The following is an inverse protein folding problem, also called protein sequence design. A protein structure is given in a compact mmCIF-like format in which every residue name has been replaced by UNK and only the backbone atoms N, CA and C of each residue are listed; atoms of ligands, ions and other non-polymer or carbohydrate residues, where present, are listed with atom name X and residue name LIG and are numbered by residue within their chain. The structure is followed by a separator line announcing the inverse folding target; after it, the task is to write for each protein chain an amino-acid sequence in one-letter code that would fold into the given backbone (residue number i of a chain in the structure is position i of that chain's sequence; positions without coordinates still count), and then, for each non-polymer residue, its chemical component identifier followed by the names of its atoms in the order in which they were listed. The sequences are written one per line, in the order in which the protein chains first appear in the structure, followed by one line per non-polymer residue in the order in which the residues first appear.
data_IF_938569838197
#
_entry.id   IF_938569838197
#
_cell.length_a   1.000
_cell.length_b   1.000
_cell.length_c   1.000
_cell.angle_alpha   90.00
_cell.angle_beta   90.00
_cell.angle_gamma   90.00
#
_symmetry.space_group_name_H-M   'P 1'
#
loop_
_entity.id
_entity.type
_entity.pdbx_description
1 polymer ?
#
# COMPACT_ATOMS: atom_id res chain seq x y z
N UNK A 1 -5.88 14.31 7.40
CA UNK A 1 -4.55 13.16 8.10
C UNK A 1 -4.70 12.20 7.05
N UNK A 2 -4.68 11.27 6.48
CA UNK A 2 -4.42 10.02 5.88
C UNK A 2 -4.68 8.78 6.76
N UNK A 3 -5.50 7.63 6.93
CA UNK A 3 -5.10 6.52 7.77
C UNK A 3 -4.99 5.39 6.79
N UNK A 4 -3.97 4.60 7.71
CA UNK A 4 -3.30 3.12 7.46
C UNK A 4 -3.69 2.01 8.21
N UNK A 5 -3.95 0.98 7.70
CA UNK A 5 -4.08 -0.04 8.43
C UNK A 5 -3.60 -1.24 7.94
N UNK A 6 -2.57 -1.78 8.54
CA UNK A 6 -1.63 -3.46 8.69
C UNK A 6 -2.75 -4.24 9.25
N UNK A 7 -2.15 -5.85 8.50
CA UNK A 7 -2.97 -6.68 9.66
C UNK A 7 -1.45 -7.50 8.74
N UNK A 8 -0.52 -8.73 10.33
CA UNK A 8 0.27 -9.39 10.02
C UNK A 8 -0.26 -10.56 11.12
N UNK A 9 -0.33 -12.19 10.28
CA UNK A 9 -1.33 -12.82 10.83
C UNK A 9 -0.12 -14.33 10.53
N UNK A 10 -0.23 -15.14 11.64
CA UNK A 10 1.07 -16.39 11.11
C UNK A 10 -1.02 -17.78 10.60
N UNK A 11 -2.22 -17.09 10.63
CA UNK A 11 -3.33 -18.07 10.06
C UNK A 11 -3.58 -17.11 9.51
N UNK A 12 -4.49 -17.50 8.17
CA UNK A 12 -5.62 -16.82 7.33
C UNK A 12 -6.40 -16.41 7.94
N UNK A 13 -6.62 -14.57 8.16
CA UNK A 13 -7.46 -14.23 9.08
C UNK A 13 -8.60 -13.31 7.85
N UNK A 14 -10.00 -13.19 8.22
CA UNK A 14 -10.67 -12.50 7.54
C UNK A 14 -10.28 -11.05 8.05
N UNK A 15 -10.83 -10.28 6.84
CA UNK A 15 -10.19 -8.62 7.10
C UNK A 15 -11.34 -7.79 7.13
N UNK A 16 -12.30 -8.67 6.34
CA UNK A 16 -13.79 -7.39 6.40
C UNK A 16 -14.61 -7.10 7.37
N UNK A 17 -14.28 -7.52 8.71
CA UNK A 17 -14.48 -6.28 9.65
C UNK A 17 -14.05 -5.24 9.93
N UNK A 18 -12.41 -5.33 9.95
CA UNK A 18 -11.45 -4.00 10.45
C UNK A 18 -11.33 -3.12 8.60
N UNK A 19 -11.63 -3.75 7.63
CA UNK A 19 -11.63 -3.07 6.59
C UNK A 19 -13.36 -2.46 6.28
N UNK A 20 -14.32 -2.90 6.90
CA UNK A 20 -16.09 -2.30 6.86
C UNK A 20 -15.46 -0.95 7.55
N UNK A 21 -14.92 -1.11 8.92
CA UNK A 21 -14.40 -0.05 9.55
C UNK A 21 -13.58 1.22 9.29
N UNK A 22 -12.76 0.81 8.28
CA UNK A 22 -12.00 1.93 7.40
C UNK A 22 -12.72 2.55 6.33
N UNK A 23 -13.71 1.76 5.45
CA UNK A 23 -14.53 1.96 4.39
C UNK A 23 -15.45 3.21 5.13
N UNK A 24 -15.81 3.18 6.47
CA UNK A 24 -17.09 4.29 6.86
C UNK A 24 -16.26 5.30 6.78
N UNK A 25 -14.75 5.65 7.56
CA UNK A 25 -14.47 6.49 7.65
C UNK A 25 -13.86 7.39 5.83
N UNK A 26 -13.58 6.58 5.16
CA UNK A 26 -13.55 7.11 3.73
C UNK A 26 -14.15 7.95 2.96
N UNK A 27 -15.37 9.14 3.84
CA UNK A 27 -16.40 9.54 3.37
C UNK A 27 -18.08 9.32 3.82
N UNK A 28 -17.93 8.69 4.72
CA UNK A 28 -19.26 8.24 5.35
C UNK A 28 -19.28 9.13 7.02
N UNK A 29 -18.03 9.05 7.32
CA UNK A 29 -17.68 9.50 8.65
C UNK A 29 -16.57 10.42 8.74
N UNK A 30 -15.52 10.17 8.16
CA UNK A 30 -14.47 11.36 7.91
C UNK A 30 -14.20 11.88 7.09
N UNK A 31 -13.77 12.88 6.50
CA UNK A 31 -12.99 13.75 5.18
C UNK A 31 -12.43 13.17 4.14
N UNK A 32 -12.55 11.54 4.62
CA UNK A 32 -11.01 10.87 3.32
C UNK A 32 -11.92 10.59 1.91
N UNK A 33 -11.95 11.67 1.39
CA UNK A 33 -12.82 11.45 -0.06
C UNK A 33 -12.26 11.56 -1.68
N UNK A 34 -10.78 10.93 -1.12
CA UNK A 34 -9.74 10.88 -2.10
C UNK A 34 -9.23 10.04 -2.48
N UNK A 35 -9.71 8.91 -2.17
CA UNK A 35 -9.29 7.73 -2.54
C UNK A 35 -8.95 6.52 -1.59
N UNK A 36 -9.09 5.21 -1.86
CA UNK A 36 -9.05 4.16 -1.18
C UNK A 36 -7.98 2.91 -1.59
N UNK A 37 -7.42 2.17 -1.20
CA UNK A 37 -6.88 1.02 -1.69
C UNK A 37 -6.46 0.19 -0.74
N UNK A 38 -6.59 -1.36 -0.71
CA UNK A 38 -6.24 -2.56 -0.08
C UNK A 38 -5.28 -3.52 -0.93
N UNK A 39 -4.18 -4.33 -0.25
CA UNK A 39 -4.16 -5.20 -1.14
C UNK A 39 -3.73 -6.60 0.19
N UNK A 40 -3.96 -7.60 -0.16
CA UNK A 40 -3.76 -8.87 0.44
C UNK A 40 -3.12 -9.93 -0.16
N UNK A 41 -3.08 -10.36 0.31
CA UNK A 41 -1.55 -12.14 -0.17
C UNK A 41 -2.46 -12.96 -0.05
N UNK A 42 -2.24 -14.00 -1.01
CA UNK A 42 -2.70 -15.45 -1.20
C UNK A 42 -0.99 -16.44 -1.37
N UNK A 43 -0.60 -16.31 -0.27
CA UNK A 43 0.77 -17.32 -0.69
C UNK A 43 1.60 -16.23 -1.31
N UNK A 44 2.46 -16.47 -2.43
CA UNK A 44 3.14 -15.26 -2.85
C UNK A 44 2.54 -14.34 -4.22
N UNK A 45 0.78 -14.91 -4.26
CA UNK A 45 0.17 -13.65 -5.03
C UNK A 45 -0.14 -12.63 -4.23
N UNK A 46 -0.94 -11.55 -4.76
CA UNK A 46 -1.89 -10.96 -4.13
C UNK A 46 -2.77 -10.02 -4.98
N UNK A 47 -3.91 -9.85 -4.39
CA UNK A 47 -5.01 -9.00 -4.98
C UNK A 47 -5.23 -7.14 -4.53
N UNK A 48 -5.05 -6.65 -5.63
CA UNK A 48 -5.11 -5.26 -4.97
C UNK A 48 -6.42 -4.61 -5.81
N UNK A 49 -7.38 -3.99 -4.31
CA UNK A 49 -8.12 -2.81 -5.27
C UNK A 49 -7.91 -1.83 -4.84
N UNK A 50 -7.79 -0.65 -5.45
CA UNK A 50 -8.10 0.90 -5.43
C UNK A 50 -9.29 1.20 -5.91
N UNK A 51 -9.63 2.36 -5.63
CA UNK A 51 -10.51 3.95 -6.28
C UNK A 51 -9.91 5.27 -5.92
N UNK A 52 -9.57 6.11 -6.66
CA UNK A 52 -9.70 7.20 -6.15
C UNK A 52 -10.99 8.24 -5.80
N UNK A 53 -12.02 7.67 -6.11
CA UNK A 53 -13.29 7.72 -5.38
C UNK A 53 -13.51 7.39 -3.77
N UNK A 54 -14.01 8.08 -3.09
CA UNK A 54 -14.34 7.94 -1.66
C UNK A 54 -14.75 6.49 -1.39
N UNK A 55 -14.27 5.64 -0.30
CA UNK A 55 -14.64 3.89 -0.08
C UNK A 55 -16.22 4.34 -0.22
N UNK A 56 -16.80 5.16 0.61
CA UNK A 56 -18.36 4.90 0.95
C UNK A 56 -18.99 4.64 -0.10
N UNK A 57 -19.33 5.02 -1.36
CA UNK A 57 -19.75 4.94 -2.16
C UNK A 57 -18.76 4.20 -3.30
N UNK A 58 -17.83 3.14 -3.47
CA UNK A 58 -17.39 2.65 -4.30
C UNK A 58 -18.01 1.15 -4.80
N UNK A 59 -18.51 0.87 -5.37
CA UNK A 59 -18.90 -0.33 -5.70
C UNK A 59 -17.88 -1.62 -5.50
N UNK A 60 -16.18 -1.59 -5.86
CA UNK A 60 -15.43 -1.98 -5.59
C UNK A 60 -15.32 -1.91 -4.06
N UNK A 61 -15.41 -1.39 -3.47
CA UNK A 61 -15.54 -1.13 -1.97
C UNK A 61 -16.20 -2.13 -1.06
N UNK A 62 -17.63 -2.26 -1.87
CA UNK A 62 -18.81 -2.95 -1.39
C UNK A 62 -18.98 -4.76 -1.97
N UNK A 63 -17.63 -4.80 -3.05
CA UNK A 63 -17.34 -6.13 -3.26
C UNK A 63 -16.15 -6.60 -2.41
N UNK A 64 -15.50 -5.60 -2.12
CA UNK A 64 -14.62 -6.50 -1.04
C UNK A 64 -15.13 -6.21 0.58
N UNK A 65 -15.78 -5.83 1.10
CA UNK A 65 -16.62 -6.39 1.54
C UNK A 65 -17.52 -7.57 1.65
N UNK A 66 -18.03 -7.27 0.58
CA UNK A 66 -19.32 -8.86 0.70
C UNK A 66 -18.35 -10.23 0.27
N UNK A 67 -16.82 -10.31 -0.18
CA UNK A 67 -15.93 -10.95 -0.96
C UNK A 67 -15.47 -11.66 0.82
N UNK A 68 -15.45 -12.79 1.05
CA UNK A 68 -14.49 -13.51 1.81
C UNK A 68 -13.29 -13.59 2.11
N UNK A 69 -12.33 -12.54 2.09
CA UNK A 69 -11.06 -12.50 1.91
C UNK A 69 -10.38 -13.44 3.47
N UNK A 70 -9.57 -14.10 3.31
CA UNK A 70 -8.84 -14.14 4.22
C UNK A 70 -7.45 -13.74 3.73
N UNK A 71 -6.27 -13.65 4.53
CA UNK A 71 -4.86 -13.13 4.33
C UNK A 71 -4.28 -13.26 5.49
N UNK A 72 -3.07 -13.45 5.35
CA UNK A 72 -1.85 -13.98 6.65
C UNK A 72 -0.94 -12.25 6.38
N UNK A 73 -1.17 -11.44 5.33
CA UNK A 73 -0.50 -9.80 5.13
C UNK A 73 -1.74 -9.02 4.40
N UNK A 74 -2.00 -7.88 4.82
CA UNK A 74 -2.87 -6.93 4.17
C UNK A 74 -2.04 -5.55 4.63
N UNK A 75 -2.29 -4.73 3.53
CA UNK A 75 -2.29 -3.60 3.80
C UNK A 75 -3.15 -2.74 3.12
N UNK A 76 -3.42 -1.44 3.67
CA UNK A 76 -4.58 -1.03 3.24
C UNK A 76 -4.44 0.82 3.99
N UNK A 77 -4.97 1.58 2.62
CA UNK A 77 -4.86 2.82 2.76
C UNK A 77 -6.15 3.80 2.33
N UNK A 78 -6.31 4.95 3.19
CA UNK A 78 -7.47 5.67 3.07
C UNK A 78 -6.61 6.86 2.29
N UNK A 79 -7.08 7.96 1.79
CA UNK A 79 -6.25 9.29 1.14
C UNK A 79 -7.40 10.42 1.65
N UNK A 80 -6.63 10.72 1.81
CA UNK A 80 -6.89 12.37 1.70
C UNK A 80 -5.65 13.17 1.14
N UNK A 81 -6.06 13.65 -0.08
CA UNK A 81 -5.07 14.12 -0.88
C UNK A 81 -4.05 15.27 -0.91
N UNK A 82 -3.09 15.37 -0.43
CA UNK A 82 -2.18 16.88 0.00
C UNK A 82 -1.40 16.78 -1.20
N UNK A 83 -1.26 15.96 -2.20
CA UNK A 83 -0.41 16.24 -3.58
C UNK A 83 -0.38 15.04 -4.27
N UNK A 84 -0.16 15.44 -5.54
CA UNK A 84 -0.79 14.60 -6.95
C UNK A 84 -2.45 15.01 -7.04
N UNK A 85 -2.64 14.79 -8.35
CA UNK A 85 -4.19 14.63 -8.81
C UNK A 85 -5.00 13.39 -7.77
N UNK A 86 -6.02 13.21 -7.55
CA UNK A 86 -6.89 12.43 -7.29
C UNK A 86 -7.01 11.60 -8.03
N UNK A 87 -6.38 10.83 -8.59
CA UNK A 87 -6.36 9.80 -9.54
C UNK A 87 -5.72 8.05 -9.08
N UNK A 88 -6.07 7.16 -9.92
CA UNK A 88 -5.62 5.75 -9.67
C UNK A 88 -3.97 5.37 -9.19
N UNK A 89 -3.37 5.93 -10.37
CA UNK A 89 -2.06 6.01 -10.33
C UNK A 89 -1.04 6.85 -9.14
N UNK A 90 -2.25 7.53 -8.03
CA UNK A 90 -1.70 8.03 -6.76
C UNK A 90 -2.14 7.82 -6.17
N UNK A 91 -3.22 6.62 -6.28
CA UNK A 91 -3.70 6.15 -4.77
C UNK A 91 -2.98 4.70 -4.12
N UNK A 92 -2.86 4.45 -3.28
CA UNK A 92 -2.33 3.61 -2.53
C UNK A 92 -3.09 2.24 -2.36
N UNK A 93 -2.79 1.17 -1.35
CA UNK A 93 -1.23 1.29 -1.62
C UNK A 93 -0.57 0.72 -3.52
N UNK A 94 1.19 1.15 -3.12
CA UNK A 94 1.99 1.03 -4.50
C UNK A 94 2.29 -0.82 -4.11
N UNK A 95 2.43 -1.32 -5.35
CA UNK A 95 2.99 -2.84 -5.68
C UNK A 95 3.83 -2.80 -6.93
N UNK A 96 4.93 -3.17 -6.36
CA UNK A 96 5.81 -3.63 -7.55
C UNK A 96 6.75 -5.29 -7.18
N UNK A 97 7.41 -5.38 -8.07
CA UNK A 97 8.11 -6.55 -7.90
C UNK A 97 9.42 -6.10 -7.61
N UNK A 98 10.23 -7.23 -6.66
CA UNK A 98 11.79 -7.30 -6.39
C UNK A 98 11.89 -8.75 -5.82
N UNK A 99 12.62 -9.26 -6.40
CA UNK A 99 13.39 -10.82 -6.26
C UNK A 99 12.21 -11.55 -6.15
N UNK A 100 11.37 -11.74 -7.13
CA UNK A 100 10.56 -12.62 -7.71
C UNK A 100 8.84 -12.36 -6.78
N UNK A 101 8.82 -11.45 -6.11
CA UNK A 101 8.12 -11.17 -5.27
C UNK A 101 7.61 -9.76 -5.15
N UNK A 102 5.78 -9.90 -5.25
CA UNK A 102 5.12 -8.65 -4.94
C UNK A 102 5.56 -7.71 -3.48
N UNK A 103 6.16 -6.41 -3.26
CA UNK A 103 6.27 -5.88 -2.73
C UNK A 103 5.27 -4.73 -2.59
N UNK A 104 4.20 -4.29 -1.44
CA UNK A 104 3.57 -3.22 -1.30
C UNK A 104 3.76 -2.71 0.08
N UNK A 105 3.71 -0.99 -0.70
CA UNK A 105 3.96 0.14 0.29
C UNK A 105 2.94 1.02 0.12
N UNK A 106 2.33 1.23 1.68
CA UNK A 106 1.53 2.49 2.11
C UNK A 106 2.24 3.61 2.83
N UNK A 107 2.13 4.81 2.93
CA UNK A 107 2.49 6.02 3.68
C UNK A 107 2.02 7.13 3.79
N UNK A 108 1.63 7.33 5.02
CA UNK A 108 1.09 8.60 5.42
C UNK A 108 1.93 9.55 6.40
N UNK A 109 2.39 10.76 5.18
CA UNK A 109 3.19 11.54 5.49
C UNK A 109 3.48 12.26 4.22
N UNK A 110 4.12 13.64 4.55
CA UNK A 110 4.94 14.37 3.08
C UNK A 110 6.41 14.73 3.49
N UNK A 111 7.00 14.35 1.81
CA UNK A 111 8.45 14.57 1.41
C UNK A 111 8.28 15.95 1.23
N UNK A 112 10.05 16.35 1.68
CA UNK A 112 10.67 17.85 1.02
C UNK A 112 11.27 17.02 0.10
N UNK A 113 11.90 17.37 -0.74
CA UNK A 113 12.89 17.35 -1.42
C UNK A 113 13.04 15.31 -2.72
N UNK A 114 12.03 15.10 -2.21
CA UNK A 114 11.95 14.16 -2.82
C UNK A 114 12.51 13.73 -4.35
N UNK A 115 12.22 14.27 -5.05
CA UNK A 115 12.70 14.41 -6.42
C UNK A 115 14.29 14.31 -7.01
N UNK A 116 14.84 14.53 -5.40
CA UNK A 116 16.05 14.14 -5.30
C UNK A 116 16.40 12.94 -5.15
N UNK A 117 15.57 12.05 -5.16
CA UNK A 117 15.99 10.22 -4.27
C UNK A 117 15.91 9.82 -5.68
N UNK A 118 17.30 9.04 -6.02
CA UNK A 118 17.74 8.44 -6.95
C UNK A 118 16.95 6.76 -6.94
N UNK A 119 15.92 6.80 -7.83
CA UNK A 119 15.14 5.33 -7.95
C UNK A 119 15.76 4.46 -9.04
N UNK A 120 16.92 4.52 -9.65
CA UNK A 120 17.43 3.95 -10.64
C UNK A 120 16.39 3.08 -11.50
N UNK A 121 16.39 1.62 -11.64
CA UNK A 121 15.54 1.66 -12.69
C UNK A 121 13.84 0.95 -12.33
N UNK A 122 13.77 1.65 -10.92
CA UNK A 122 12.67 1.80 -10.53
C UNK A 122 12.10 3.28 -10.72
N UNK A 123 11.13 3.30 -11.56
CA UNK A 123 10.12 4.51 -12.02
C UNK A 123 8.50 4.61 -11.34
N UNK A 124 8.79 5.37 -10.71
CA UNK A 124 7.66 5.82 -10.39
C UNK A 124 6.33 6.24 -11.69
N UNK A 125 4.85 5.80 -11.42
CA UNK A 125 4.18 5.96 -12.69
C UNK A 125 3.25 7.21 -12.23
N UNK A 126 2.70 7.45 -11.21
CA UNK A 126 2.55 8.41 -11.14
C UNK A 126 3.33 9.52 -10.66
N UNK A 127 2.80 10.48 -9.74
CA UNK A 127 3.31 11.88 -9.27
C UNK A 127 3.77 12.22 -7.83
N UNK A 128 3.60 11.43 -6.89
CA UNK A 128 3.30 11.43 -5.41
C UNK A 128 4.52 11.04 -4.78
N UNK A 129 5.23 12.03 -3.99
CA UNK A 129 6.32 11.78 -3.52
C UNK A 129 6.74 10.36 -2.62
N UNK A 130 5.19 9.41 -2.12
CA UNK A 130 5.14 8.82 -1.75
C UNK A 130 5.45 7.09 -2.64
N UNK A 131 5.06 7.37 -3.78
CA UNK A 131 5.45 6.47 -5.16
C UNK A 131 7.03 6.33 -5.10
N UNK A 132 7.25 7.98 -5.66
CA UNK A 132 8.54 8.11 -5.21
C UNK A 132 9.68 7.41 -4.46
N UNK A 133 9.34 7.36 -3.41
CA UNK A 133 9.99 6.91 -1.73
C UNK A 133 9.83 5.36 -1.98
N UNK A 134 8.84 4.95 -2.52
CA UNK A 134 8.83 3.51 -2.69
C UNK A 134 10.15 2.97 -3.61
N UNK A 135 10.20 3.92 -4.66
CA UNK A 135 10.96 3.30 -5.93
C UNK A 135 12.42 3.02 -5.50
N UNK A 136 12.42 4.43 -4.89
CA UNK A 136 13.87 4.71 -3.93
C UNK A 136 14.30 3.81 -3.17
N UNK A 137 13.38 3.00 -1.95
CA UNK A 137 13.45 2.31 -1.21
C UNK A 137 13.71 0.93 -1.39
N UNK A 138 13.48 0.54 -2.61
CA UNK A 138 13.63 -0.77 -3.67
C UNK A 138 14.77 -0.56 -4.31
N UNK A 139 15.30 0.42 -5.09
CA UNK A 139 16.75 0.64 -5.38
C UNK A 139 17.62 1.23 -4.48
N UNK A 140 17.50 1.05 -3.06
CA UNK A 140 18.49 0.98 -2.06
C UNK A 140 18.28 0.07 -1.47
N UNK A 141 17.86 -1.32 -1.24
CA UNK A 141 17.54 -2.27 -1.08
C UNK A 141 18.35 -3.60 -2.66
N UNK A 142 18.31 -2.83 -3.76
CA UNK A 142 19.19 -3.89 -4.83
C UNK A 142 20.46 -2.96 -4.73
N UNK A 143 20.69 -1.62 -3.98
CA UNK A 143 22.60 -1.65 -4.16
C UNK A 143 22.89 -2.21 -2.62
N UNK A 144 22.29 -2.43 -1.90
CA UNK A 144 22.65 -3.06 -0.53
C UNK A 144 22.88 -4.89 -0.72
N UNK A 145 21.84 -5.16 -1.48
CA UNK A 145 21.55 -6.51 -1.69
C UNK A 145 21.54 -6.49 -3.17
N UNK A 146 22.60 -6.81 -3.95
CA UNK A 146 22.65 -6.80 -5.39
C UNK A 146 21.52 -8.59 -6.11
N UNK A 147 21.27 -9.49 -5.25
CA UNK A 147 20.56 -10.78 -5.39
C UNK A 147 19.76 -10.96 -3.94
N UNK A 148 18.56 -11.76 -4.50
CA UNK A 148 17.76 -11.67 -3.29
C UNK A 148 18.39 -12.52 -1.93
N UNK A 149 18.42 -12.15 -1.00
CA UNK A 149 19.00 -12.80 0.44
C UNK A 149 18.91 -13.73 0.97
N UNK A 150 19.78 -14.82 1.23
CA UNK A 150 19.34 -15.84 1.73
C UNK A 150 18.96 -16.15 2.84
N UNK A 151 18.80 -15.17 3.83
CA UNK A 151 18.44 -15.02 4.77
C UNK A 151 17.55 -13.40 4.97
N UNK A 152 16.18 -13.53 4.71
CA UNK A 152 15.25 -11.99 4.77
C UNK A 152 15.40 -12.03 6.24
N UNK A 153 15.52 -12.66 7.43
CA UNK A 153 15.43 -11.87 8.83
C UNK A 153 16.97 -11.11 8.77
N UNK A 154 18.12 -11.14 8.47
CA UNK A 154 18.65 -10.31 8.47
C UNK A 154 18.73 -8.88 7.64
N UNK A 155 18.06 -8.94 7.07
CA UNK A 155 17.63 -7.81 5.60
C UNK A 155 16.79 -6.91 6.91
N UNK A 156 15.90 -7.46 7.85
CA UNK A 156 15.09 -6.36 8.82
C UNK A 156 15.23 -6.76 9.86
N UNK A 157 16.62 -6.50 10.92
CA UNK A 157 17.16 -6.63 12.06
C UNK A 157 16.03 -5.75 12.68
N UNK A 158 15.08 -7.03 13.91
CA UNK A 158 14.20 -6.49 14.62
C UNK A 158 14.82 -5.76 15.84
N UNK A 159 15.12 -4.25 15.91
CA UNK A 159 15.99 -3.35 16.67
C UNK A 159 14.58 -3.57 18.00
N UNK A 160 14.81 -4.53 18.89
CA UNK A 160 13.99 -4.83 19.60
C UNK A 160 14.88 -3.58 20.94
#
# INVERSE_FOLDING_TARGET
MCELLGMSANVPTDICFSFTGLVQRGGGTGPHKDGWGITFYEGKGCRTFKDPQPSFNSPIARLVQDYPIKSCSVVAHIRQANRGKVALENTHPFTRELWGRNWTYAHNGQLKGYRMLETGTFRPIGETDSEQAFCWLLHKLTQRYPRTPGNMEAVFPLHY
#
